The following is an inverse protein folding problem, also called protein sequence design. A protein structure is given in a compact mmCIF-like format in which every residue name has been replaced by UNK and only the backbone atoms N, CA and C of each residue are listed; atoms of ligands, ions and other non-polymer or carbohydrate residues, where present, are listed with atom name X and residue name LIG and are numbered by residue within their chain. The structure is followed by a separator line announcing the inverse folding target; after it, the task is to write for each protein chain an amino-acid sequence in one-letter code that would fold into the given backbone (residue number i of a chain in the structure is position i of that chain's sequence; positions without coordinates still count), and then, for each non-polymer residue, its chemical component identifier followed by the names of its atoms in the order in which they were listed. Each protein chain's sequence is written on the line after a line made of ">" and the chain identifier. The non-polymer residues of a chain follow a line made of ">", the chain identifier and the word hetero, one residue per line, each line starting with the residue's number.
data_IF_142387637817
#
_entry.id   IF_142387637817
#
_cell.length_a   1.000
_cell.length_b   1.000
_cell.length_c   1.000
_cell.angle_alpha   90.00
_cell.angle_beta   90.00
_cell.angle_gamma   90.00
#
_symmetry.space_group_name_H-M   'P 1'
#
loop_
_entity.id
_entity.type
_entity.pdbx_description
1 polymer ?
#
# COMPACT_ATOMS: atom_id res chain seq x y z
N UNK A 1 11.76 -35.18 40.80
CA UNK A 1 10.83 -33.31 40.69
C UNK A 1 11.37 -32.59 39.31
N UNK A 2 12.80 -32.25 39.46
CA UNK A 2 13.74 -31.80 38.49
C UNK A 2 13.41 -31.74 37.33
N UNK A 3 12.90 -33.13 36.84
CA UNK A 3 12.53 -33.12 35.44
C UNK A 3 11.35 -33.29 35.44
N UNK A 4 10.18 -33.16 35.81
CA UNK A 4 8.82 -32.55 35.47
C UNK A 4 8.35 -31.36 35.17
N UNK A 5 9.37 -30.60 36.30
CA UNK A 5 9.42 -28.94 35.85
C UNK A 5 9.90 -28.80 34.09
N UNK A 6 11.16 -29.35 34.04
CA UNK A 6 11.41 -28.82 32.53
C UNK A 6 10.75 -29.12 31.45
N UNK A 7 10.16 -30.55 31.56
CA UNK A 7 9.04 -31.14 30.61
C UNK A 7 7.85 -29.75 31.00
N UNK A 8 7.31 -29.76 31.60
CA UNK A 8 6.19 -28.28 31.92
C UNK A 8 6.56 -26.89 31.26
N UNK A 9 8.00 -26.58 31.70
CA UNK A 9 8.60 -25.63 30.73
C UNK A 9 8.29 -25.53 29.13
N UNK A 10 9.34 -26.83 28.54
CA UNK A 10 9.48 -27.36 27.08
C UNK A 10 7.91 -26.73 26.82
N UNK A 11 7.18 -27.93 27.17
CA UNK A 11 5.48 -28.09 26.61
C UNK A 11 4.44 -26.19 26.90
N UNK A 12 5.19 -25.29 27.98
CA UNK A 12 3.99 -23.98 27.76
C UNK A 12 5.09 -23.43 26.65
N UNK A 13 6.43 -23.59 26.48
CA UNK A 13 7.41 -22.79 25.19
C UNK A 13 6.51 -23.33 23.95
N UNK A 14 6.40 -24.04 23.82
CA UNK A 14 5.43 -25.06 22.70
C UNK A 14 4.62 -24.65 22.60
N UNK A 15 3.74 -24.65 23.27
CA UNK A 15 2.13 -23.51 23.26
C UNK A 15 2.51 -22.41 23.07
N UNK A 16 3.34 -21.73 23.68
CA UNK A 16 3.46 -19.83 23.14
C UNK A 16 3.67 -19.87 22.09
N UNK A 17 4.57 -20.76 21.16
CA UNK A 17 5.15 -20.30 19.53
C UNK A 17 3.85 -20.91 18.71
N UNK A 18 2.62 -21.67 19.49
CA UNK A 18 1.46 -21.69 18.48
C UNK A 18 0.26 -20.62 18.56
N UNK A 19 0.96 -19.41 19.29
CA UNK A 19 -0.06 -18.44 19.22
C UNK A 19 -0.19 -17.69 17.88
N UNK A 20 -0.78 -17.92 17.20
CA UNK A 20 -1.78 -17.38 15.67
C UNK A 20 -0.91 -16.77 14.94
N UNK A 21 0.26 -16.96 14.24
CA UNK A 21 0.51 -16.76 13.04
C UNK A 21 -0.25 -16.90 12.14
N UNK A 22 -0.65 -14.89 12.36
CA UNK A 22 -1.96 -14.58 11.56
C UNK A 22 -1.62 -14.38 9.94
N UNK A 23 -1.64 -15.55 9.22
CA UNK A 23 -0.93 -15.94 8.12
C UNK A 23 -1.14 -14.62 7.05
N UNK A 24 -0.25 -13.63 7.12
CA UNK A 24 -0.35 -12.40 6.13
C UNK A 24 -1.34 -12.92 4.67
N UNK A 25 -2.40 -11.86 4.34
CA UNK A 25 -3.36 -12.19 3.07
C UNK A 25 -2.74 -11.94 1.95
N UNK A 26 -2.09 -12.50 0.81
CA UNK A 26 -2.12 -12.36 -0.23
C UNK A 26 -3.16 -11.14 -1.13
N UNK A 27 -2.06 -9.91 -1.50
CA UNK A 27 -2.54 -8.79 -2.02
C UNK A 27 -2.52 -9.20 -3.43
N UNK A 28 -4.09 -8.40 -3.85
CA UNK A 28 -4.36 -8.74 -5.50
C UNK A 28 -3.28 -8.15 -6.10
N UNK A 29 -2.90 -8.23 -7.38
CA UNK A 29 -2.22 -7.44 -8.52
C UNK A 29 -3.84 -6.66 -9.15
N UNK A 30 -5.38 -7.08 -9.25
CA UNK A 30 -5.94 -5.93 -9.23
C UNK A 30 -6.02 -4.27 -8.14
N UNK A 31 -5.23 -4.47 -7.41
CA UNK A 31 -5.95 -3.23 -6.27
C UNK A 31 -4.73 -2.43 -6.51
N UNK A 32 -3.37 -2.97 -7.50
CA UNK A 32 -2.72 -1.97 -7.93
C UNK A 32 -2.86 -0.98 -9.43
N UNK A 33 -3.26 -2.06 -9.99
CA UNK A 33 -4.15 -1.78 -11.26
C UNK A 33 -5.36 -0.95 -11.01
N UNK A 34 -6.33 -0.83 -9.65
CA UNK A 34 -7.23 0.15 -9.43
C UNK A 34 -6.75 1.45 -8.42
N UNK A 35 -5.68 0.86 -8.06
CA UNK A 35 -4.93 2.26 -7.63
C UNK A 35 -4.28 3.76 -8.33
N UNK A 36 -3.95 2.88 -9.52
CA UNK A 36 -2.92 3.74 -10.50
C UNK A 36 -3.91 4.38 -11.15
N UNK A 37 -5.12 3.95 -11.43
CA UNK A 37 -6.41 4.19 -12.36
C UNK A 37 -7.08 5.70 -11.57
N UNK A 38 -7.16 5.09 -10.24
CA UNK A 38 -7.72 6.21 -9.23
C UNK A 38 -6.88 7.38 -9.41
N UNK A 39 -5.45 7.50 -9.32
CA UNK A 39 -4.47 8.36 -8.84
C UNK A 39 -5.07 9.86 -10.39
N UNK A 40 -4.69 8.25 -11.61
CA UNK A 40 -5.30 9.15 -12.79
C UNK A 40 -6.34 9.78 -12.88
N UNK A 41 -7.51 9.14 -12.31
CA UNK A 41 -8.62 9.66 -12.38
C UNK A 41 -9.10 11.03 -11.76
N UNK A 42 -8.48 10.84 -10.32
CA UNK A 42 -8.28 12.00 -9.70
C UNK A 42 -7.34 13.50 -9.94
N UNK A 43 -6.09 13.09 -10.54
CA UNK A 43 -5.64 13.93 -11.50
C UNK A 43 -6.49 14.33 -12.35
N UNK A 44 -7.79 13.71 -13.37
CA UNK A 44 -8.55 14.42 -14.16
C UNK A 44 -9.75 15.04 -13.55
N UNK A 45 -9.75 15.71 -12.06
CA UNK A 45 -11.16 15.59 -11.43
C UNK A 45 -12.36 14.48 -11.64
N UNK A 46 -12.04 13.84 -12.16
CA UNK A 46 -13.28 12.72 -12.49
C UNK A 46 -13.44 11.91 -11.50
N UNK A 47 -13.79 12.29 -10.36
CA UNK A 47 -13.97 12.24 -9.19
C UNK A 47 -15.14 11.23 -8.74
N UNK A 48 -16.35 11.07 -9.63
CA UNK A 48 -17.37 10.37 -9.59
C UNK A 48 -16.89 8.90 -9.98
N UNK A 49 -15.59 8.40 -10.59
CA UNK A 49 -15.45 7.27 -11.27
C UNK A 49 -14.43 6.60 -10.68
N UNK A 50 -14.00 7.57 -9.24
CA UNK A 50 -13.05 6.89 -8.64
C UNK A 50 -13.31 5.76 -7.50
N UNK A 51 -14.55 5.71 -7.37
CA UNK A 51 -15.63 5.05 -6.18
C UNK A 51 -15.63 3.94 -7.28
N UNK A 52 -16.26 3.89 -9.07
CA UNK A 52 -15.87 2.95 -9.59
C UNK A 52 -15.06 2.33 -9.88
N UNK A 53 -13.95 2.65 -10.00
CA UNK A 53 -12.51 1.54 -10.10
C UNK A 53 -12.07 1.04 -9.13
N UNK A 54 -11.96 1.66 -7.56
CA UNK A 54 -11.77 1.15 -6.02
C UNK A 54 -12.76 0.28 -5.67
N UNK A 55 -12.56 -1.18 -5.23
CA UNK A 55 -12.96 -2.35 -4.38
C UNK A 55 -13.11 -1.49 -3.00
N UNK A 56 -13.89 -0.92 -2.45
CA UNK A 56 -14.02 -0.73 -1.16
C UNK A 56 -14.64 -1.99 -0.68
N UNK A 57 -14.29 -2.45 0.54
CA UNK A 57 -14.94 -3.32 1.58
C UNK A 57 -15.82 -2.85 2.05
N UNK A 58 -17.20 -1.68 2.23
CA UNK A 58 -17.88 -1.16 2.68
C UNK A 58 -18.48 0.05 1.75
N UNK A 59 -18.85 0.99 2.33
CA UNK A 59 -19.47 2.23 1.39
C UNK A 59 -18.28 2.90 1.25
N UNK A 60 -18.17 3.06 -0.55
CA UNK A 60 -17.01 3.47 -1.33
C UNK A 60 -17.33 5.42 -0.56
N UNK A 61 -16.00 6.08 -0.67
CA UNK A 61 -16.38 7.25 -0.43
C UNK A 61 -17.58 7.82 -1.71
N UNK A 62 -18.28 8.93 -1.48
CA UNK A 62 -18.66 10.12 -2.06
C UNK A 62 -18.19 10.98 -3.05
N UNK A 63 -18.09 11.64 -4.33
CA UNK A 63 -17.53 12.29 -5.32
C UNK A 63 -16.84 13.58 -4.74
N UNK A 64 -18.02 13.83 -3.41
CA UNK A 64 -17.32 15.30 -2.99
C UNK A 64 -16.27 14.50 -1.99
N UNK A 65 -16.18 13.86 -1.42
CA UNK A 65 -15.29 13.11 -0.75
C UNK A 65 -13.75 13.28 -1.33
N UNK A 66 -13.88 12.60 -2.53
CA UNK A 66 -12.62 12.41 -3.60
C UNK A 66 -12.07 13.95 -3.51
N UNK A 67 -13.16 14.58 -4.03
CA UNK A 67 -12.86 16.25 -4.92
C UNK A 67 -12.38 16.86 -3.32
N UNK A 68 -12.74 16.75 -2.53
CA UNK A 68 -12.34 17.11 -0.76
C UNK A 68 -10.82 16.94 -0.68
N UNK A 69 -10.45 15.44 -1.17
CA UNK A 69 -9.43 14.37 -0.69
C UNK A 69 -8.51 15.25 -1.22
N UNK A 70 -8.68 15.33 -2.78
CA UNK A 70 -7.58 15.92 -4.04
C UNK A 70 -6.64 17.00 -3.77
N UNK A 71 -7.80 18.23 -3.11
CA UNK A 71 -7.09 19.44 -2.31
C UNK A 71 -6.11 19.10 -0.85
N UNK A 72 -6.08 17.73 -0.95
CA UNK A 72 -4.46 17.25 0.32
C UNK A 72 -3.48 17.26 -0.61
N UNK A 73 -3.66 17.05 -1.75
CA UNK A 73 -2.49 16.65 -3.04
C UNK A 73 -1.97 18.16 -3.54
N UNK A 74 -1.03 18.95 -3.19
CA UNK A 74 -0.26 20.11 -3.59
C UNK A 74 -0.29 19.89 -5.53
N UNK A 75 0.66 18.75 -5.69
CA UNK A 75 1.32 18.58 -7.06
C UNK A 75 0.11 17.51 -8.37
N UNK A 76 -0.88 17.19 -7.59
CA UNK A 76 -1.91 16.46 -8.14
C UNK A 76 -2.62 16.79 -9.62
N UNK A 77 -2.89 18.00 -9.66
CA UNK A 77 -3.08 18.73 -10.75
C UNK A 77 -2.13 19.53 -11.51
N UNK A 78 -0.90 19.37 -11.66
CA UNK A 78 0.01 19.74 -12.27
C UNK A 78 0.33 19.01 -13.13
N UNK A 79 -0.41 17.85 -13.63
CA UNK A 79 -0.25 17.16 -15.57
C UNK A 79 -0.41 15.68 -15.01
N UNK A 80 0.48 14.69 -15.58
CA UNK A 80 0.45 13.31 -15.90
C UNK A 80 1.05 12.61 -14.47
N UNK A 81 0.19 12.27 -13.93
CA UNK A 81 1.10 10.97 -12.62
C UNK A 81 1.62 9.67 -13.07
N UNK A 82 2.50 9.95 -13.04
CA UNK A 82 3.42 8.11 -13.19
C UNK A 82 2.41 7.00 -12.70
N UNK A 83 2.65 6.44 -13.58
CA UNK A 83 2.01 4.70 -13.72
C UNK A 83 2.84 3.69 -13.37
N UNK A 84 4.18 3.88 -13.12
CA UNK A 84 4.82 2.56 -13.10
C UNK A 84 5.45 2.32 -11.57
N UNK A 85 5.81 2.97 -10.94
CA UNK A 85 6.11 2.13 -9.41
C UNK A 85 5.08 2.29 -8.50
N UNK A 86 4.54 1.39 -7.47
CA UNK A 86 3.54 1.21 -6.61
C UNK A 86 4.23 -0.20 -5.55
N UNK A 87 3.88 0.01 -4.86
CA UNK A 87 4.36 -1.06 -3.27
C UNK A 87 3.40 -1.31 -2.58
N UNK A 88 3.06 -2.48 -2.24
CA UNK A 88 2.59 -2.80 -1.26
C UNK A 88 3.46 -2.95 0.29
N UNK A 89 2.63 -3.04 1.49
CA UNK A 89 3.71 -3.41 2.23
C UNK A 89 2.73 -3.81 3.91
N UNK A 90 3.16 -4.99 4.59
CA UNK A 90 2.26 -5.35 5.80
C UNK A 90 3.25 -4.50 6.40
N UNK A 91 1.57 -4.04 7.56
CA UNK A 91 1.75 -2.70 8.47
C UNK A 91 0.83 -3.50 9.25
N UNK A 92 0.91 -3.42 10.95
CA UNK A 92 0.32 -3.38 11.65
C UNK A 92 -1.37 -4.22 11.32
N UNK A 93 -1.30 -5.60 10.76
CA UNK A 93 -2.76 -6.33 10.13
C UNK A 93 -2.96 -6.06 9.37
N UNK A 94 -2.94 -4.92 8.45
CA UNK A 94 -3.07 -4.78 7.19
C UNK A 94 -1.77 -4.55 5.63
N UNK A 95 -2.16 -5.02 4.89
CA UNK A 95 -1.67 -3.72 3.67
C UNK A 95 -1.80 -1.74 3.61
N UNK A 96 -0.79 -1.76 3.10
CA UNK A 96 -0.32 -0.44 3.31
C UNK A 96 -0.07 -0.25 1.60
N UNK A 97 -0.85 0.35 0.38
CA UNK A 97 -0.64 0.35 -0.79
C UNK A 97 -0.31 1.70 -1.42
N UNK A 98 0.64 1.99 -1.81
CA UNK A 98 1.51 3.71 -1.97
C UNK A 98 1.89 3.56 -3.25
N UNK A 99 1.35 4.44 -4.18
CA UNK A 99 1.29 5.31 -5.36
C UNK A 99 2.02 6.43 -5.27
N UNK A 100 2.81 6.90 -5.67
CA UNK A 100 3.29 8.53 -5.41
C UNK A 100 2.59 8.70 -6.78
N UNK A 101 2.57 10.08 -6.71
CA UNK A 101 1.87 10.88 -7.79
C UNK A 101 3.45 10.82 -8.85
N UNK A 102 4.57 11.08 -8.65
CA UNK A 102 5.63 11.56 -9.85
C UNK A 102 6.72 10.17 -9.70
N UNK A 103 7.45 10.15 -10.02
CA UNK A 103 8.35 9.09 -10.08
C UNK A 103 9.46 9.59 -8.83
N UNK A 104 9.47 8.43 -7.62
CA UNK A 104 9.89 8.78 -6.69
C UNK A 104 11.36 8.93 -6.02
N UNK A 105 11.81 10.05 -6.84
CA UNK A 105 13.40 10.56 -6.87
C UNK A 105 13.32 11.37 -5.78
N UNK A 106 13.00 11.44 -4.44
CA UNK A 106 12.78 12.61 -3.79
C UNK A 106 11.69 12.06 -2.45
N UNK A 107 11.82 12.60 -1.15
CA UNK A 107 11.01 11.91 -0.16
C UNK A 107 10.04 12.67 0.16
N UNK A 108 9.82 13.92 -0.47
CA UNK A 108 8.97 15.08 -0.51
C UNK A 108 7.91 14.20 -1.60
N UNK A 109 7.67 13.46 -2.49
CA UNK A 109 6.64 12.79 -4.12
C UNK A 109 5.72 12.92 -2.77
N UNK A 110 4.56 13.02 -3.21
CA UNK A 110 3.15 13.15 -2.65
C UNK A 110 2.62 11.57 -3.17
N UNK A 111 2.16 10.97 -2.16
CA UNK A 111 1.74 9.75 -2.14
C UNK A 111 0.20 9.96 -2.24
N UNK A 112 -0.63 8.48 -2.67
CA UNK A 112 -1.82 8.00 -2.70
C UNK A 112 -1.83 6.69 -1.98
N UNK A 113 -1.90 6.77 -0.57
CA UNK A 113 -1.87 5.36 0.22
C UNK A 113 -3.23 4.58 0.29
N UNK A 114 -3.39 3.56 0.04
CA UNK A 114 -4.55 3.09 0.07
C UNK A 114 -4.42 1.77 1.40
N UNK A 115 -4.99 1.50 2.14
CA UNK A 115 -5.12 0.61 3.31
C UNK A 115 -6.23 -0.49 2.71
N UNK A 116 -5.92 -1.79 3.02
CA UNK A 116 -6.56 -3.07 2.40
C UNK A 116 -6.24 -4.05 3.56
N UNK A 117 -7.61 -4.75 4.40
CA UNK A 117 -7.43 -5.41 5.70
C UNK A 117 -6.94 -6.82 4.80
N UNK A 118 -7.88 -7.47 3.94
CA UNK A 118 -8.25 -8.74 3.46
C UNK A 118 -7.08 -9.18 1.90
N UNK A 119 -6.85 -7.95 1.77
CA UNK A 119 -5.73 -7.99 0.31
C UNK A 119 -6.63 -8.12 -1.40
N UNK A 120 -7.79 -8.01 -0.83
CA UNK A 120 -8.78 -8.35 -1.84
C UNK A 120 -9.61 -6.37 -2.20
N UNK A 121 -9.42 -5.78 -1.34
CA UNK A 121 -10.58 -4.44 -1.13
C UNK A 121 -10.07 -3.55 -0.02
N UNK A 122 -10.13 -2.51 -0.30
CA UNK A 122 -9.73 -1.35 0.35
C UNK A 122 -11.02 -1.02 1.49
N UNK A 123 -10.15 0.16 2.47
CA UNK A 123 -10.42 0.32 4.04
C UNK A 123 -10.43 1.09 4.41
N UNK A 124 -9.37 2.24 3.77
CA UNK A 124 -9.10 3.58 4.18
C UNK A 124 -8.10 3.67 2.57
N UNK A 125 -7.80 4.92 3.18
CA UNK A 125 -7.43 5.96 2.20
C UNK A 125 -6.29 7.07 2.75
N UNK A 126 -5.08 7.90 2.06
CA UNK A 126 -4.54 8.83 2.87
C UNK A 126 -3.70 9.50 1.95
N UNK A 127 -3.82 10.80 2.10
CA UNK A 127 -2.65 11.36 1.19
C UNK A 127 -1.04 11.60 2.10
N UNK A 128 -0.06 11.05 1.87
CA UNK A 128 0.89 11.12 2.46
C UNK A 128 2.57 11.37 1.56
N UNK A 129 3.49 11.35 2.07
CA UNK A 129 5.08 11.38 1.09
C UNK A 129 5.51 9.88 0.97
N UNK A 130 6.45 10.13 -0.05
CA UNK A 130 7.51 9.13 -0.09
C UNK A 130 8.32 8.73 0.87
N UNK A 131 8.76 9.41 1.94
CA UNK A 131 9.28 9.05 3.17
C UNK A 131 9.18 8.50 4.16
N UNK A 132 7.59 8.10 4.17
CA UNK A 132 6.65 7.51 5.22
C UNK A 132 6.57 6.08 4.33
N UNK A 133 5.96 6.35 3.03
CA UNK A 133 5.92 4.88 2.55
C UNK A 133 7.43 3.85 2.60
N UNK A 134 8.50 4.78 2.06
CA UNK A 134 9.49 4.03 2.17
C UNK A 134 10.01 3.79 3.79
N UNK A 135 9.83 4.27 4.55
CA UNK A 135 10.47 3.93 6.30
C UNK A 135 8.66 2.71 6.20
N UNK A 136 7.90 2.69 5.45
CA UNK A 136 6.95 1.14 5.71
C UNK A 136 7.68 0.41 5.34
N UNK A 137 7.66 0.21 3.75
CA UNK A 137 8.48 -1.05 2.93
C UNK A 137 10.26 -1.25 3.53
N UNK A 138 10.31 -0.20 4.22
CA UNK A 138 11.82 -0.75 4.64
C UNK A 138 12.24 -1.49 5.95
N UNK A 139 11.13 -1.18 7.10
CA UNK A 139 10.09 -1.98 7.83
C UNK A 139 9.74 -3.45 8.05
N UNK A 140 8.93 -2.92 6.67
CA UNK A 140 8.30 -4.07 7.00
C UNK A 140 8.60 -6.00 6.42
N UNK A 141 8.44 -6.90 7.24
CA UNK A 141 8.42 -8.40 6.29
C UNK A 141 8.35 -8.67 5.00
N UNK A 142 7.10 -8.21 4.86
CA UNK A 142 6.32 -8.85 3.41
C UNK A 142 6.32 -6.90 2.64
N UNK A 143 6.85 -7.11 1.69
CA UNK A 143 6.96 -6.37 0.69
C UNK A 143 6.40 -6.86 -0.62
N UNK A 144 5.57 -6.29 -1.41
CA UNK A 144 5.35 -6.20 -3.18
C UNK A 144 5.07 -5.34 -4.16
N UNK A 145 6.47 -5.58 -4.73
CA UNK A 145 6.37 -4.36 -5.62
C UNK A 145 5.42 -4.64 -6.83
N UNK A 146 4.59 -3.44 -7.76
CA UNK A 146 4.16 -3.66 -8.85
C UNK A 146 5.44 -4.27 -10.20
N UNK A 147 6.22 -2.50 -9.50
CA UNK A 147 7.45 -2.36 -10.32
C UNK A 147 8.18 -1.63 -9.47
N UNK A 148 9.58 -2.57 -8.93
CA UNK A 148 10.21 -1.93 -8.04
C UNK A 148 11.41 -0.92 -8.42
N UNK A 149 10.79 0.08 -7.79
CA UNK A 149 11.98 1.39 -8.00
C UNK A 149 13.22 1.32 -7.69
N UNK A 150 14.00 1.29 -9.04
CA UNK A 150 15.79 1.27 -8.33
C UNK A 150 16.05 2.33 -8.98
N UNK A 151 16.55 3.17 -7.85
CA UNK A 151 17.40 4.44 -8.41
C UNK A 151 18.43 4.42 -9.47
N UNK A 152 18.60 4.85 -10.76
CA UNK A 152 19.92 4.73 -11.38
C UNK A 152 19.66 3.70 -12.42
N UNK A 153 18.88 2.42 -12.54
CA UNK A 153 18.67 2.01 -13.82
C UNK A 153 19.10 2.57 -14.99
N UNK A 154 20.39 1.98 -16.03
CA UNK A 154 20.38 2.45 -17.25
C UNK A 154 19.44 1.98 -18.10
N UNK A 155 18.67 2.45 -18.73
CA UNK A 155 17.78 2.15 -20.12
C UNK A 155 18.63 1.76 -20.99
N UNK A 156 18.79 0.58 -20.86
CA UNK A 156 19.60 -0.02 -22.60
C UNK A 156 18.97 -0.37 -23.40
N UNK A 157 18.65 0.60 -24.12
CA UNK A 157 17.83 1.20 -25.72
C UNK A 157 19.22 -0.15 -26.30
N UNK A 158 18.47 -0.98 -27.01
CA UNK A 158 19.61 -1.75 -28.22
C UNK A 158 19.32 -1.37 -29.28
N UNK A 159 20.22 -0.90 -30.17
CA UNK A 159 20.08 -0.07 -31.55
C UNK A 159 19.42 -1.50 -32.89
#
# INVERSE_FOLDING_TARGET
>A
MKRIVSVLLFAALLMSACACAESVPSISDGLFSAAKEALSLLSYGEYARVSEVLPFSGTAPSAEEWEMFAESFTTLDSGTVQREVSVAYWQDSHWCLAVPVTEPKKDSVEVLMLRSDDGETFSGYKCTDWAEARSGYESSDYVTWNEEYVAGTPVIIAD
#
